data_IF_161067682939
#
_entry.id   IF_161067682939
#
_cell.length_a   1.000
_cell.length_b   1.000
_cell.length_c   1.000
_cell.angle_alpha   90.00
_cell.angle_beta   90.00
_cell.angle_gamma   90.00
#
_symmetry.space_group_name_H-M   'P 1'
#
loop_
_entity.id
_entity.type
_entity.pdbx_description
1 polymer ?
#
# COMPACT_ATOMS: atom_id res chain seq x y z
N UNK A 1 4.19 -25.07 34.11
CA UNK A 1 4.25 -23.77 33.65
C UNK A 1 5.16 -23.26 32.16
N UNK A 2 5.81 -24.55 31.97
CA UNK A 2 6.41 -24.41 30.24
C UNK A 2 5.28 -24.15 29.20
N UNK A 3 4.36 -24.94 29.17
CA UNK A 3 3.25 -24.86 28.19
C UNK A 3 3.15 -23.40 27.66
N UNK A 4 2.41 -22.29 29.12
CA UNK A 4 2.26 -20.81 29.55
C UNK A 4 3.49 -19.89 28.57
N UNK A 5 4.67 -20.40 28.93
CA UNK A 5 6.16 -19.58 28.63
C UNK A 5 6.21 -20.21 26.78
N UNK A 6 5.95 -21.44 26.34
CA UNK A 6 5.62 -21.38 24.64
C UNK A 6 4.73 -21.02 23.90
N UNK A 7 3.64 -20.47 24.85
CA UNK A 7 2.30 -19.43 23.96
C UNK A 7 2.62 -18.26 24.10
N UNK A 8 3.09 -17.60 25.11
CA UNK A 8 3.83 -16.38 25.56
C UNK A 8 4.20 -15.63 24.15
N UNK A 9 5.63 -17.15 23.64
CA UNK A 9 6.55 -16.69 22.83
C UNK A 9 5.99 -16.93 21.57
N UNK A 10 5.07 -17.72 21.07
CA UNK A 10 4.55 -17.46 20.32
C UNK A 10 3.87 -16.26 19.76
N UNK A 11 2.90 -15.91 20.78
CA UNK A 11 2.42 -14.74 20.63
C UNK A 11 3.07 -13.65 20.53
N UNK A 12 4.31 -12.85 20.87
CA UNK A 12 5.22 -12.43 20.26
C UNK A 12 6.03 -12.14 19.02
N UNK A 13 5.98 -13.43 19.23
CA UNK A 13 6.67 -13.68 17.89
C UNK A 13 5.67 -13.21 16.38
N UNK A 14 4.52 -13.65 16.65
CA UNK A 14 3.17 -13.28 15.68
C UNK A 14 2.99 -12.14 15.63
N UNK A 15 2.98 -10.88 17.01
CA UNK A 15 2.78 -9.94 16.77
C UNK A 15 4.00 -8.80 16.09
N UNK A 16 5.04 -9.24 16.41
CA UNK A 16 6.23 -9.03 15.75
C UNK A 16 6.02 -9.05 14.17
N UNK A 17 5.57 -10.57 13.66
CA UNK A 17 5.71 -10.45 12.27
C UNK A 17 4.72 -9.54 11.63
N UNK A 18 3.47 -9.48 12.04
CA UNK A 18 2.23 -9.18 11.81
C UNK A 18 2.74 -7.59 11.64
N UNK A 19 3.44 -6.85 12.57
CA UNK A 19 4.36 -5.36 12.90
C UNK A 19 4.98 -5.12 11.69
N UNK A 20 5.63 -6.43 11.56
CA UNK A 20 6.72 -6.07 10.52
C UNK A 20 5.75 -6.40 8.56
N UNK A 21 5.02 -7.31 9.00
CA UNK A 21 4.73 -7.64 7.80
C UNK A 21 3.15 -6.18 7.34
N UNK A 22 3.22 -5.43 8.11
CA UNK A 22 2.46 -4.13 7.83
C UNK A 22 3.14 -3.18 7.53
N UNK A 23 4.38 -3.27 8.49
CA UNK A 23 5.45 -2.20 8.06
C UNK A 23 5.77 -2.23 6.40
N UNK A 24 6.14 -3.41 5.76
CA UNK A 24 6.57 -3.61 4.35
C UNK A 24 5.03 -3.65 3.98
N UNK A 25 4.55 -4.05 3.86
CA UNK A 25 3.12 -3.95 2.95
C UNK A 25 3.07 -2.06 2.49
N UNK A 26 2.98 -1.55 3.98
CA UNK A 26 2.73 -0.05 3.85
C UNK A 26 3.05 1.23 2.44
N UNK A 27 3.95 0.98 2.38
CA UNK A 27 4.86 1.29 1.13
C UNK A 27 4.22 0.98 -0.14
N UNK A 28 4.21 0.06 -0.24
CA UNK A 28 3.69 -0.87 -1.97
C UNK A 28 1.84 -0.26 -1.49
N UNK A 29 1.39 -0.29 -0.44
CA UNK A 29 -0.22 0.55 -0.20
C UNK A 29 -0.10 2.10 -0.81
N UNK A 30 1.05 2.67 -0.42
CA UNK A 30 0.69 4.08 -0.61
C UNK A 30 0.91 4.23 -2.33
N UNK A 31 1.80 3.74 -2.38
CA UNK A 31 2.02 3.77 -4.53
C UNK A 31 0.70 3.63 -4.93
N UNK A 32 0.36 2.13 -4.64
CA UNK A 32 -0.75 1.41 -5.17
C UNK A 32 -1.80 2.81 -5.25
N UNK A 33 -1.78 3.43 -3.95
CA UNK A 33 -3.21 4.64 -3.59
C UNK A 33 -2.95 5.58 -4.68
N UNK A 34 -1.84 6.12 -4.57
CA UNK A 34 -1.09 7.63 -5.38
C UNK A 34 -1.50 7.37 -6.86
N UNK A 35 -1.10 6.21 -7.21
CA UNK A 35 -1.36 5.93 -8.98
C UNK A 35 -2.69 5.70 -9.10
N UNK A 36 -3.55 5.34 -8.52
CA UNK A 36 -4.99 5.47 -8.73
C UNK A 36 -5.61 6.72 -8.34
N UNK A 37 -4.96 7.65 -7.88
CA UNK A 37 -5.45 9.20 -7.00
C UNK A 37 -5.42 9.71 -8.57
N UNK A 38 -6.41 10.88 -8.71
CA UNK A 38 -6.59 12.05 -9.36
C UNK A 38 -5.77 13.43 -9.34
N UNK A 39 -4.98 13.83 -10.24
CA UNK A 39 -4.56 15.51 -10.31
C UNK A 39 -4.54 15.89 -8.65
N UNK A 40 -5.16 17.21 -8.78
CA UNK A 40 -4.83 17.22 -7.05
C UNK A 40 -5.05 16.55 -5.81
N UNK A 41 -5.57 15.68 -6.08
CA UNK A 41 -6.21 14.89 -4.95
C UNK A 41 -4.69 14.12 -4.12
N UNK A 42 -3.79 13.81 -5.00
CA UNK A 42 -2.74 13.01 -4.83
C UNK A 42 -1.79 14.22 -3.19
N UNK A 43 -2.14 15.45 -3.71
CA UNK A 43 -1.59 16.49 -2.67
C UNK A 43 -2.57 16.93 -1.66
N UNK A 44 -3.64 16.47 -1.30
CA UNK A 44 -4.42 16.94 -0.37
C UNK A 44 -4.17 16.37 1.10
N UNK A 45 -4.78 17.79 2.15
CA UNK A 45 -4.55 16.92 3.58
C UNK A 45 -5.54 17.24 3.86
N UNK A 46 -5.85 16.62 5.05
CA UNK A 46 -5.06 14.92 5.46
C UNK A 46 -5.70 14.08 3.58
N UNK A 47 -4.38 13.13 3.68
CA UNK A 47 -4.75 12.07 2.37
C UNK A 47 -5.78 11.45 2.81
N UNK A 48 -6.56 10.74 2.31
CA UNK A 48 -7.66 10.08 1.81
C UNK A 48 -6.60 8.72 1.92
N UNK A 49 -7.57 7.71 2.84
CA UNK A 49 -7.01 6.57 2.54
C UNK A 49 -7.33 5.77 1.56
N UNK A 50 -8.58 5.45 1.47
CA UNK A 50 -8.77 4.90 -0.02
C UNK A 50 -9.17 6.11 -0.90
N UNK A 51 -8.50 5.72 -2.42
CA UNK A 51 -8.68 6.97 -3.27
C UNK A 51 -10.03 7.32 -3.74
N UNK A 52 -10.85 8.59 -3.97
CA UNK A 52 -11.93 8.42 -4.34
C UNK A 52 -11.54 9.65 -5.05
N UNK A 53 -11.82 9.98 -6.09
CA UNK A 53 -12.56 8.75 -6.72
C UNK A 53 -11.32 7.83 -7.60
N UNK A 54 -11.76 6.69 -7.74
CA UNK A 54 -10.35 5.63 -8.02
C UNK A 54 -10.19 5.78 -9.90
N UNK A 55 -8.96 5.94 -10.24
CA UNK A 55 -8.95 6.41 -11.42
C UNK A 55 -8.11 5.56 -12.08
N UNK A 56 -8.06 4.92 -13.42
CA UNK A 56 -6.70 4.72 -14.23
C UNK A 56 -5.90 5.29 -15.12
N UNK A 57 -6.49 6.37 -14.82
CA UNK A 57 -5.88 7.87 -16.19
C UNK A 57 -4.31 8.01 -16.20
N UNK A 58 -4.03 7.85 -15.21
CA UNK A 58 -2.67 8.25 -14.81
C UNK A 58 -1.94 6.70 -16.07
N UNK A 59 -2.50 5.62 -15.64
CA UNK A 59 -1.68 4.67 -16.57
C UNK A 59 -1.93 4.73 -17.81
N UNK A 60 -3.12 5.09 -18.49
CA UNK A 60 -3.51 5.61 -19.75
C UNK A 60 -2.59 6.82 -20.11
N UNK A 61 -2.80 7.94 -19.30
CA UNK A 61 -1.70 9.20 -19.70
C UNK A 61 -0.09 8.40 -19.97
N UNK A 62 0.00 7.43 -18.57
CA UNK A 62 1.79 7.70 -19.00
C UNK A 62 1.74 6.52 -20.51
N UNK A 63 0.80 5.63 -20.60
CA UNK A 63 1.09 4.48 -21.96
C UNK A 63 1.20 5.77 -23.14
N UNK A 64 0.25 6.61 -23.07
CA UNK A 64 -0.26 7.02 -24.55
C UNK A 64 1.62 8.29 -24.63
N UNK A 65 1.69 8.72 -23.16
CA UNK A 65 3.01 9.66 -23.11
C UNK A 65 4.44 9.08 -23.63
N UNK A 66 4.46 7.94 -23.24
CA UNK A 66 5.54 6.95 -23.59
C UNK A 66 5.49 6.22 -24.36
N UNK A 67 4.43 6.15 -25.71
CA UNK A 67 4.38 5.61 -26.53
C UNK A 67 4.03 4.10 -26.76
N UNK A 68 3.78 3.64 -25.39
CA UNK A 68 4.17 2.01 -24.98
C UNK A 68 3.30 1.29 -25.93
N UNK A 69 3.95 0.04 -26.55
CA UNK A 69 2.80 -0.75 -27.48
C UNK A 69 3.40 -0.27 -28.82
N UNK A 70 4.41 0.60 -29.39
CA UNK A 70 4.42 0.89 -30.34
C UNK A 70 5.81 -0.04 -30.45
N UNK A 71 6.01 -0.87 -30.30
CA UNK A 71 7.10 -1.72 -31.50
C UNK A 71 6.69 -3.30 -31.71
#
# INVERSE_FOLDING_TARGET
>A
MAKRAKVMRRIVIYVFLVTLSIFTVWPFYWIAKTSLEIGKNVYKYPPDLIPHPVSIENYTGAWRTLNLGRY
#
